data_IF_197906335291
#
_entry.id   IF_197906335291
#
_cell.length_a   1.000
_cell.length_b   1.000
_cell.length_c   1.000
_cell.angle_alpha   90.00
_cell.angle_beta   90.00
_cell.angle_gamma   90.00
#
_symmetry.space_group_name_H-M   'P 1'
#
loop_
_entity.id
_entity.type
_entity.pdbx_description
1 polymer ?
#
# COMPACT_ATOMS: atom_id res chain seq x y z
N UNK A 1 48.38 27.93 30.02
CA UNK A 1 49.44 26.89 29.89
C UNK A 1 48.24 25.20 29.97
N UNK A 2 47.98 24.38 31.44
CA UNK A 2 47.48 23.46 31.24
C UNK A 2 46.45 23.37 31.61
N UNK A 3 45.57 24.42 32.02
CA UNK A 3 43.82 24.50 32.01
C UNK A 3 43.26 24.46 30.51
N UNK A 4 43.84 25.33 29.74
CA UNK A 4 43.37 25.96 28.45
C UNK A 4 43.61 23.97 27.84
N UNK A 5 44.51 22.92 27.72
CA UNK A 5 44.52 22.09 26.90
C UNK A 5 43.14 21.32 28.08
N UNK A 6 42.54 21.23 28.90
CA UNK A 6 41.73 20.41 28.92
C UNK A 6 40.05 21.11 28.83
N UNK A 7 40.45 22.40 29.01
CA UNK A 7 39.51 22.86 28.34
C UNK A 7 38.62 22.59 26.43
N UNK A 8 39.94 22.95 25.95
CA UNK A 8 39.57 22.44 24.53
C UNK A 8 39.50 21.08 24.31
N UNK A 9 40.00 20.10 25.07
CA UNK A 9 39.90 18.70 25.07
C UNK A 9 38.13 18.67 24.84
N UNK A 10 37.97 18.96 26.42
CA UNK A 10 36.38 18.69 26.60
C UNK A 10 35.63 19.01 25.70
N UNK A 11 35.36 20.65 24.88
CA UNK A 11 34.70 21.29 23.56
C UNK A 11 34.97 20.21 22.75
N UNK A 12 35.86 19.79 22.30
CA UNK A 12 36.30 18.52 21.01
C UNK A 12 35.78 17.72 21.49
N UNK A 13 34.97 16.99 22.57
CA UNK A 13 34.84 15.70 22.93
C UNK A 13 33.15 16.25 22.69
N UNK A 14 32.25 17.07 23.61
CA UNK A 14 31.39 17.59 22.83
C UNK A 14 30.54 17.95 21.80
N UNK A 15 31.68 18.47 20.91
CA UNK A 15 31.25 18.44 19.46
C UNK A 15 31.17 17.27 18.82
N UNK A 16 32.49 16.46 18.86
CA UNK A 16 32.20 15.28 18.33
C UNK A 16 30.66 14.54 18.59
N UNK A 17 30.64 14.35 19.55
CA UNK A 17 29.30 13.55 20.40
C UNK A 17 27.77 14.20 19.84
N UNK A 18 27.92 15.54 19.92
CA UNK A 18 26.64 16.21 18.62
C UNK A 18 26.55 15.82 17.42
N UNK A 19 27.91 15.92 17.21
CA UNK A 19 28.01 15.28 15.17
C UNK A 19 27.33 14.01 15.15
N UNK A 20 28.11 13.05 15.99
CA UNK A 20 27.28 11.94 16.06
C UNK A 20 25.76 11.48 16.48
N UNK A 21 25.06 12.31 17.21
CA UNK A 21 23.37 11.93 17.30
C UNK A 21 23.11 12.96 16.43
N UNK A 22 23.64 14.05 16.29
CA UNK A 22 22.68 14.69 14.49
C UNK A 22 22.60 13.75 13.78
N UNK A 23 24.11 12.98 13.12
CA UNK A 23 24.57 12.20 12.08
C UNK A 23 23.54 10.94 12.55
N UNK A 24 23.69 10.13 13.41
CA UNK A 24 22.78 9.00 13.63
C UNK A 24 20.97 9.50 13.93
N UNK A 25 20.88 10.78 13.85
CA UNK A 25 19.37 11.30 13.93
C UNK A 25 18.70 11.12 11.88
N UNK A 26 19.53 12.12 11.37
CA UNK A 26 19.55 12.27 10.23
C UNK A 26 19.56 10.76 9.56
N UNK A 27 20.34 10.00 9.99
CA UNK A 27 20.45 8.39 8.77
C UNK A 27 19.16 7.69 9.57
N UNK A 28 18.85 8.48 10.96
CA UNK A 28 17.47 7.52 11.42
C UNK A 28 16.39 7.72 10.15
N UNK A 29 16.32 9.51 10.34
CA UNK A 29 14.83 9.95 9.60
C UNK A 29 14.79 9.64 8.90
N UNK A 30 16.36 9.33 7.62
CA UNK A 30 16.10 9.03 6.32
C UNK A 30 15.84 7.65 6.13
N UNK A 31 16.33 7.02 6.88
CA UNK A 31 16.07 5.22 6.66
C UNK A 31 14.26 5.07 6.93
N UNK A 32 14.12 5.97 8.13
CA UNK A 32 12.34 5.88 7.87
C UNK A 32 11.82 6.50 7.31
N UNK A 33 11.97 7.76 6.43
CA UNK A 33 11.21 8.36 5.62
C UNK A 33 11.12 7.42 4.02
N UNK A 34 12.46 6.60 3.98
CA UNK A 34 12.11 5.69 2.64
C UNK A 34 11.24 4.73 2.95
N UNK A 35 11.33 4.41 4.20
CA UNK A 35 10.48 2.92 4.39
C UNK A 35 9.00 3.54 4.35
N UNK A 36 8.49 5.14 4.91
CA UNK A 36 7.16 5.51 4.74
C UNK A 36 6.98 5.65 3.41
N UNK A 37 8.01 6.33 2.22
CA UNK A 37 7.31 6.52 0.84
C UNK A 37 7.00 5.86 0.50
N UNK A 38 8.11 4.73 0.42
CA UNK A 38 7.25 2.98 -0.56
C UNK A 38 5.97 2.96 0.10
N UNK A 39 5.55 2.80 1.42
CA UNK A 39 4.70 2.53 1.81
C UNK A 39 3.28 3.32 1.70
N UNK A 40 3.50 4.64 1.39
CA UNK A 40 2.25 5.64 1.05
C UNK A 40 2.51 5.60 -0.61
N UNK A 41 3.24 5.17 -0.95
CA UNK A 41 2.97 5.33 -2.89
C UNK A 41 2.17 4.21 -2.84
N UNK A 42 2.97 2.77 -1.97
CA UNK A 42 2.22 1.65 -2.53
C UNK A 42 0.47 1.57 -2.09
N UNK A 43 0.34 1.97 -1.22
CA UNK A 43 -1.01 2.79 -0.53
C UNK A 43 -2.07 3.53 -1.80
N UNK A 44 -1.24 4.53 -1.69
CA UNK A 44 -1.86 5.59 -2.93
C UNK A 44 -2.19 4.74 -4.11
N UNK A 45 -1.44 4.29 -4.81
CA UNK A 45 -1.54 3.42 -6.15
C UNK A 45 -2.54 2.19 -5.48
N UNK A 46 -2.26 1.30 -5.02
CA UNK A 46 -3.63 0.73 -4.56
C UNK A 46 -5.11 1.02 -4.16
N UNK A 47 -4.95 2.50 -3.59
CA UNK A 47 -6.27 3.70 -3.47
C UNK A 47 -7.06 3.86 -5.12
N UNK A 48 -5.74 4.23 -5.70
CA UNK A 48 -6.03 4.54 -7.36
C UNK A 48 -6.52 3.70 -7.95
N UNK A 49 -6.46 2.19 -7.79
CA UNK A 49 -6.62 0.97 -8.33
C UNK A 49 -8.13 0.82 -8.17
N UNK A 50 -8.27 0.78 -6.75
CA UNK A 50 -9.65 0.46 -6.07
C UNK A 50 -10.74 1.29 -6.55
N UNK A 51 -10.49 2.83 -7.00
CA UNK A 51 -11.36 3.77 -7.31
C UNK A 51 -11.48 3.98 -8.60
N UNK A 52 -10.45 3.49 -9.57
CA UNK A 52 -10.70 3.31 -11.39
C UNK A 52 -11.46 2.46 -11.84
N UNK A 53 -12.35 3.39 -12.41
CA UNK A 53 -13.15 2.06 -13.37
C UNK A 53 -12.01 1.04 -14.18
N UNK A 54 -12.03 0.17 -13.86
CA UNK A 54 -11.43 -0.89 -14.74
C UNK A 54 -12.16 -2.09 -15.89
N UNK A 55 -12.22 -1.57 -16.98
CA UNK A 55 -12.74 -2.87 -18.02
C UNK A 55 -12.02 -4.20 -17.76
N UNK A 56 -13.10 -4.92 -17.46
CA UNK A 56 -12.70 -6.46 -17.41
C UNK A 56 -13.49 -7.18 -18.81
N UNK A 57 -12.83 -7.95 -19.58
CA UNK A 57 -13.04 -8.97 -20.25
C UNK A 57 -14.35 -9.75 -19.81
N UNK A 58 -14.90 -10.45 -20.67
CA UNK A 58 -15.87 -11.62 -20.22
C UNK A 58 -15.72 -12.67 -19.22
N UNK A 59 -14.24 -12.96 -20.20
CA UNK A 59 -13.12 -14.35 -19.57
C UNK A 59 -12.52 -14.65 -18.75
N UNK A 60 -12.42 -12.66 -18.10
CA UNK A 60 -11.59 -12.59 -16.90
C UNK A 60 -12.61 -12.52 -15.77
N UNK A 61 -13.65 -12.05 -16.18
CA UNK A 61 -15.25 -12.35 -14.85
C UNK A 61 -15.27 -13.65 -14.76
N UNK A 62 -15.26 -14.71 -15.84
CA UNK A 62 -15.89 -16.10 -15.61
C UNK A 62 -14.66 -16.75 -14.76
N UNK A 63 -13.64 -16.67 -14.95
CA UNK A 63 -12.50 -16.77 -14.39
C UNK A 63 -12.29 -16.61 -13.23
N UNK A 64 -12.35 -15.30 -12.72
CA UNK A 64 -12.59 -14.83 -11.50
C UNK A 64 -13.56 -15.50 -10.65
N UNK A 65 -14.74 -15.37 -11.18
CA UNK A 65 -16.19 -15.90 -10.60
C UNK A 65 -16.00 -17.96 -10.44
N UNK A 66 -15.27 -18.76 -10.62
CA UNK A 66 -15.38 -20.38 -10.82
C UNK A 66 -16.73 -20.56 -11.99
N UNK A 67 -16.29 -20.05 -12.87
CA UNK A 67 -17.39 -20.20 -14.05
C UNK A 67 -19.18 -19.54 -13.78
N UNK A 68 -19.57 -18.65 -12.41
CA UNK A 68 -20.24 -18.15 -12.48
C UNK A 68 -21.08 -19.42 -11.15
N UNK A 69 -20.76 -19.77 -10.61
CA UNK A 69 -20.62 -20.98 -9.60
C UNK A 69 -21.57 -20.54 -8.36
N UNK A 70 -20.63 -19.49 -7.80
CA UNK A 70 -21.18 -19.21 -6.54
C UNK A 70 -22.08 -18.02 -6.39
N UNK A 71 -23.20 -18.02 -6.32
CA UNK A 71 -24.20 -16.98 -6.32
C UNK A 71 -24.60 -16.26 -4.71
N UNK A 72 -24.18 -15.14 -4.58
CA UNK A 72 -24.18 -14.15 -3.23
C UNK A 72 -25.35 -13.29 -3.39
N UNK A 73 -26.26 -13.50 -4.39
CA UNK A 73 -27.48 -12.27 -4.41
C UNK A 73 -28.30 -12.78 -5.74
N UNK A 74 -29.64 -11.92 -5.64
CA UNK A 74 -30.62 -12.21 -6.25
C UNK A 74 -31.37 -10.71 -6.34
N UNK A 75 -31.59 -10.08 -7.52
CA UNK A 75 -32.52 -9.29 -7.71
C UNK A 75 -32.88 -8.54 -8.92
N UNK A 76 -33.94 -7.64 -9.45
CA UNK A 76 -34.12 -7.42 -10.22
C UNK A 76 -33.77 -7.44 -11.57
N UNK A 77 -32.77 -6.80 -11.51
CA UNK A 77 -31.70 -6.60 -12.73
C UNK A 77 -30.68 -7.92 -12.96
N UNK A 78 -30.30 -8.64 -12.18
CA UNK A 78 -29.37 -9.89 -12.23
C UNK A 78 -29.01 -10.50 -11.27
N UNK A 79 -27.97 -11.43 -11.18
CA UNK A 79 -27.69 -12.32 -10.47
C UNK A 79 -26.30 -11.87 -9.83
N UNK A 80 -25.75 -11.79 -8.56
CA UNK A 80 -24.65 -11.59 -8.03
C UNK A 80 -23.90 -12.72 -7.85
N UNK A 81 -22.60 -12.85 -7.90
CA UNK A 81 -21.55 -13.82 -7.93
C UNK A 81 -20.34 -13.66 -6.83
N UNK A 82 -19.60 -14.54 -6.17
CA UNK A 82 -18.61 -14.27 -5.64
C UNK A 82 -17.44 -14.94 -6.66
N UNK A 83 -16.13 -13.81 -6.18
CA UNK A 83 -15.36 -13.63 -7.53
C UNK A 83 -14.06 -13.79 -6.61
N UNK A 84 -13.04 -13.63 -7.35
CA UNK A 84 -12.11 -13.55 -6.67
C UNK A 84 -10.92 -13.46 -7.09
N UNK A 85 -9.69 -12.34 -7.59
CA UNK A 85 -9.16 -11.57 -8.31
C UNK A 85 -7.76 -11.53 -7.28
N UNK A 86 -6.54 -10.73 -8.14
CA UNK A 86 -5.55 -10.42 -7.03
C UNK A 86 -4.25 -12.13 -6.91
N UNK A 87 -4.57 -12.67 -7.50
CA UNK A 87 -4.38 -14.03 -7.06
C UNK A 87 -4.07 -14.81 -5.73
N UNK A 88 -5.72 -14.54 -5.67
CA UNK A 88 -6.85 -14.88 -4.93
C UNK A 88 -6.76 -13.87 -3.55
N UNK A 89 -6.17 -12.84 -3.45
CA UNK A 89 -5.81 -12.16 -2.30
C UNK A 89 -7.29 -11.26 -2.44
N UNK A 90 -7.97 -10.67 -3.31
CA UNK A 90 -9.27 -9.88 -3.20
C UNK A 90 -10.70 -10.69 -3.91
N UNK A 91 -11.37 -10.61 -2.39
CA UNK A 91 -12.73 -11.33 -2.74
C UNK A 91 -13.29 -9.92 -3.26
N UNK A 92 -14.33 -10.26 -4.44
CA UNK A 92 -15.15 -9.16 -5.19
C UNK A 92 -16.53 -9.55 -5.20
N UNK A 93 -17.51 -8.95 -5.84
CA UNK A 93 -19.04 -9.58 -5.95
C UNK A 93 -18.90 -9.25 -7.04
N UNK A 94 -19.36 -10.15 -8.61
CA UNK A 94 -19.75 -9.34 -9.90
C UNK A 94 -21.59 -9.85 -10.35
N UNK A 95 -21.29 -8.82 -10.65
CA UNK A 95 -22.90 -8.60 -11.28
C UNK A 95 -23.44 -8.64 -12.36
N UNK A 96 -23.93 -10.01 -12.82
CA UNK A 96 -24.18 -9.93 -14.27
C UNK A 96 -25.76 -10.11 -14.59
N UNK A 97 -25.67 -9.10 -15.36
CA UNK A 97 -26.81 -8.48 -16.03
C UNK A 97 -27.92 -9.53 -16.76
N UNK A 98 -29.20 -9.63 -15.91
CA UNK A 98 -30.02 -10.49 -17.07
C UNK A 98 -30.38 -9.52 -18.30
N UNK A 99 -30.70 -10.17 -19.30
CA UNK A 99 -31.18 -9.37 -20.49
C UNK A 99 -33.00 -9.43 -20.54
N UNK A 100 -33.33 -7.94 -20.61
CA UNK A 100 -34.37 -7.63 -20.56
C UNK A 100 -35.23 -8.26 -22.02
N UNK A 101 -36.20 -8.86 -21.64
CA UNK A 101 -36.67 -9.46 -22.91
C UNK A 101 -37.53 -8.45 -23.49
N UNK A 102 -36.89 -7.77 -24.68
CA UNK A 102 -37.65 -6.63 -25.25
C UNK A 102 -38.98 -7.43 -26.05
#
# INVERSE_FOLDING_TARGET
MPMEIFITGIASLVLAFFVLAISGILIYRHRIRQLTRVFLDQRDIRFVEDITLTSFTYQELKIASSNFTDVIGKGAFGTVFRGVMANGRRVIAIKRLERVKS
#
